data_IF_899959196886
#
_entry.id   IF_899959196886
#
_cell.length_a   1.000
_cell.length_b   1.000
_cell.length_c   1.000
_cell.angle_alpha   90.00
_cell.angle_beta   90.00
_cell.angle_gamma   90.00
#
_symmetry.space_group_name_H-M   'P 1'
#
loop_
_entity.id
_entity.type
_entity.pdbx_description
1 polymer ?
#
# COMPACT_ATOMS: atom_id res chain seq x y z
N UNK A 1 -7.11 -4.79 17.15
CA UNK A 1 -7.28 -5.34 16.24
C UNK A 1 -6.40 -6.13 15.87
N UNK A 2 -6.83 -7.59 15.84
CA UNK A 2 -5.94 -8.83 15.68
C UNK A 2 -5.61 -8.25 13.67
N UNK A 3 -4.91 -9.97 13.77
CA UNK A 3 -4.74 -9.52 11.71
C UNK A 3 -5.52 -9.60 11.10
N UNK A 4 -6.93 -10.47 11.41
CA UNK A 4 -8.21 -11.07 10.42
C UNK A 4 -8.73 -10.26 10.76
N UNK A 5 -9.09 -9.13 11.51
CA UNK A 5 -10.19 -8.29 11.80
C UNK A 5 -9.19 -7.02 10.84
N UNK A 6 -8.07 -6.93 10.74
CA UNK A 6 -7.59 -5.64 10.06
C UNK A 6 -7.80 -5.96 8.51
N UNK A 7 -6.88 -7.15 7.93
CA UNK A 7 -7.45 -7.47 6.66
C UNK A 7 -8.60 -7.62 6.35
N UNK A 8 -10.04 -7.82 7.60
CA UNK A 8 -11.90 -7.72 7.16
C UNK A 8 -11.61 -6.13 6.74
N UNK A 9 -11.17 -5.15 7.47
CA UNK A 9 -11.28 -4.27 7.29
C UNK A 9 -10.29 -3.30 5.94
N UNK A 10 -9.76 -3.92 5.80
CA UNK A 10 -9.54 -3.89 4.93
C UNK A 10 -9.78 -3.97 3.22
N UNK A 11 -10.16 -4.85 3.14
CA UNK A 11 -11.24 -5.47 2.25
C UNK A 11 -12.68 -5.12 2.50
N UNK A 12 -13.26 -4.42 3.39
CA UNK A 12 -14.58 -3.75 3.67
C UNK A 12 -14.04 -2.16 2.64
N UNK A 13 -13.13 -1.76 2.97
CA UNK A 13 -12.77 -0.10 3.00
C UNK A 13 -12.47 -0.56 0.85
N UNK A 14 -11.44 -1.37 0.81
CA UNK A 14 -11.01 -1.59 -0.77
C UNK A 14 -12.99 -1.75 -1.93
N UNK A 15 -13.77 -2.44 -1.04
CA UNK A 15 -15.35 -2.68 -1.66
C UNK A 15 -15.98 -1.26 -1.61
N UNK A 16 -15.55 -0.49 -0.54
CA UNK A 16 -16.35 1.00 -0.65
C UNK A 16 -15.46 1.72 -1.25
N UNK A 17 -14.38 1.97 -2.56
CA UNK A 17 -13.60 2.59 -2.77
C UNK A 17 -14.66 3.01 -3.58
N UNK A 18 -14.23 4.70 -4.90
CA UNK A 18 -15.29 5.04 -5.32
C UNK A 18 -14.36 4.72 -6.85
N UNK A 19 -15.94 4.43 -7.39
CA UNK A 19 -15.84 4.04 -8.78
C UNK A 19 -14.44 4.30 -9.55
N UNK A 20 -13.89 5.49 -9.46
CA UNK A 20 -13.10 6.19 -10.42
C UNK A 20 -11.49 5.60 -9.69
N UNK A 21 -11.70 5.46 -8.62
CA UNK A 21 -10.51 4.61 -7.69
C UNK A 21 -10.25 3.18 -8.04
N UNK A 22 -11.25 2.72 -8.20
CA UNK A 22 -11.66 0.78 -8.26
C UNK A 22 -10.99 0.75 -9.66
N UNK A 23 -11.31 1.32 -10.31
CA UNK A 23 -10.75 1.08 -11.28
C UNK A 23 -8.85 1.14 -11.57
N UNK A 24 -8.37 2.10 -11.12
CA UNK A 24 -6.49 2.25 -11.00
C UNK A 24 -5.92 1.12 -9.63
N UNK A 25 -7.18 0.34 -9.07
CA UNK A 25 -6.93 -0.60 -8.44
C UNK A 25 -6.20 -2.44 -9.33
N UNK A 26 -6.68 -1.70 -10.26
CA UNK A 26 -6.29 -2.65 -11.25
C UNK A 26 -4.69 -3.20 -11.85
N UNK A 27 -4.43 -4.34 -11.08
CA UNK A 27 -2.28 -4.54 -11.14
C UNK A 27 -1.97 -4.45 -9.85
N UNK A 28 -2.56 -4.13 -8.47
CA UNK A 28 -2.48 -3.57 -7.57
C UNK A 28 -2.26 -4.58 -6.45
N UNK A 29 -1.22 -5.01 -5.74
CA UNK A 29 -1.23 -6.08 -4.50
C UNK A 29 -1.18 -5.46 -3.17
N UNK A 30 -2.34 -5.26 -2.21
CA UNK A 30 -2.48 -5.48 -0.93
C UNK A 30 -1.75 -6.09 0.02
N UNK A 31 -0.68 -5.59 0.57
CA UNK A 31 0.16 -6.52 1.50
C UNK A 31 -0.10 -5.81 3.29
N UNK A 32 -0.45 -6.56 4.16
CA UNK A 32 -0.59 -6.16 5.74
C UNK A 32 0.36 -6.44 6.18
N UNK A 33 1.26 -5.47 7.21
CA UNK A 33 2.39 -6.06 7.51
C UNK A 33 2.39 -4.86 8.95
N UNK A 34 3.00 -5.47 10.22
CA UNK A 34 2.26 -5.32 11.27
C UNK A 34 3.17 -3.71 11.74
N UNK A 35 4.46 -3.19 11.20
CA UNK A 35 5.18 -1.92 11.24
C UNK A 35 6.17 -1.80 10.85
N UNK A 36 6.54 -0.54 10.37
CA UNK A 36 7.40 -0.14 8.94
C UNK A 36 8.44 -0.63 9.72
N UNK A 37 10.08 -1.16 8.74
CA UNK A 37 10.78 -1.38 8.99
C UNK A 37 11.61 -0.28 9.08
N UNK A 38 13.14 -0.37 10.45
CA UNK A 38 13.75 1.32 9.97
C UNK A 38 14.18 1.35 9.20
N UNK A 39 14.79 0.91 7.74
CA UNK A 39 15.28 0.73 6.58
C UNK A 39 14.43 1.74 5.58
N UNK A 40 12.67 0.99 5.25
CA UNK A 40 11.98 2.05 4.88
C UNK A 40 11.65 3.55 5.24
N UNK A 41 11.63 3.74 6.74
CA UNK A 41 11.68 4.76 7.41
C UNK A 41 12.49 5.66 6.98
N UNK A 42 13.87 5.13 7.39
CA UNK A 42 15.52 6.11 6.39
C UNK A 42 15.26 6.72 4.97
N UNK A 43 14.36 5.68 4.44
CA UNK A 43 14.53 6.23 3.08
C UNK A 43 13.82 6.70 2.47
N UNK A 44 12.61 7.05 3.39
CA UNK A 44 11.33 7.82 3.26
C UNK A 44 12.19 9.48 4.24
N UNK A 45 13.08 9.79 4.88
CA UNK A 45 13.62 10.71 5.76
C UNK A 45 12.53 10.86 7.34
N UNK A 46 12.15 9.67 7.26
CA UNK A 46 10.88 9.54 8.57
C UNK A 46 11.81 9.89 10.01
N UNK A 47 11.48 10.76 11.25
CA UNK A 47 12.41 9.86 12.23
C UNK A 47 11.13 9.13 12.90
N UNK A 48 11.44 7.86 13.53
CA UNK A 48 11.06 6.80 14.48
C UNK A 48 10.85 7.22 15.98
N UNK A 49 11.05 8.21 15.78
CA UNK A 49 10.65 8.78 17.59
C UNK A 49 9.42 9.79 17.48
N UNK A 50 8.68 10.45 16.10
CA UNK A 50 7.83 11.25 16.30
C UNK A 50 6.99 11.11 15.03
N UNK A 51 7.37 10.09 13.98
CA UNK A 51 7.09 9.85 12.71
C UNK A 51 6.53 8.48 12.21
N UNK A 52 5.77 8.09 11.51
CA UNK A 52 5.84 6.80 11.83
C UNK A 52 4.67 6.43 9.91
N UNK A 53 4.48 5.31 9.35
CA UNK A 53 3.57 5.22 8.08
C UNK A 53 2.52 4.37 8.30
N UNK A 54 1.35 4.52 7.91
CA UNK A 54 0.83 3.76 7.85
C UNK A 54 0.05 3.07 6.52
N UNK A 55 0.87 3.52 5.78
CA UNK A 55 0.72 2.69 4.45
C UNK A 55 1.95 3.44 3.37
N UNK A 56 2.69 2.01 2.34
CA UNK A 56 3.78 2.92 1.02
C UNK A 56 3.25 1.81 0.14
N UNK A 57 3.58 3.05 -1.12
CA UNK A 57 3.05 2.76 -2.45
C UNK A 57 4.24 2.32 -2.86
N UNK A 58 4.58 1.04 -3.46
CA UNK A 58 5.79 0.82 -4.09
C UNK A 58 5.28 0.51 -5.70
N UNK A 59 6.11 1.08 -6.74
CA UNK A 59 5.28 0.82 -7.90
C UNK A 59 6.00 1.59 -9.11
N UNK A 60 5.12 1.72 -10.48
CA UNK A 60 5.41 2.87 -11.01
C UNK A 60 4.48 3.52 -11.45
N UNK A 61 5.07 4.68 -10.88
CA UNK A 61 3.41 5.94 -11.10
C UNK A 61 2.54 5.60 -12.02
N UNK A 62 1.18 5.78 -12.00
CA UNK A 62 0.08 6.01 -13.27
C UNK A 62 0.60 6.28 -14.54
N UNK A 63 0.91 7.70 -14.14
CA UNK A 63 1.05 8.70 -15.46
C UNK A 63 2.84 8.30 -16.14
N UNK A 64 3.66 7.18 -15.50
CA UNK A 64 4.57 6.66 -16.58
C UNK A 64 4.15 5.29 -17.25
N UNK A 65 3.07 4.58 -16.71
CA UNK A 65 2.96 3.34 -17.09
C UNK A 65 2.74 3.44 -18.95
N UNK A 66 3.51 2.83 -19.33
CA UNK A 66 3.93 2.66 -20.93
C UNK A 66 2.66 1.56 -21.46
N UNK A 67 2.90 0.78 -22.97
CA UNK A 67 2.15 0.16 -23.23
C UNK A 67 3.11 -1.39 -23.35
N UNK A 68 4.04 -1.14 -22.43
CA UNK A 68 4.55 -2.41 -21.63
C UNK A 68 4.61 -3.04 -20.73
N UNK A 69 3.00 -2.16 -19.96
CA UNK A 69 2.55 -2.19 -18.39
C UNK A 69 2.16 -4.08 -18.13
N UNK A 70 2.00 -4.65 -20.00
CA UNK A 70 1.28 -5.96 -19.83
C UNK A 70 2.02 -7.72 -18.90
N UNK A 71 3.24 -6.85 -18.77
CA UNK A 71 4.13 -7.96 -18.16
C UNK A 71 4.83 -7.89 -16.78
N UNK A 72 4.91 -6.62 -16.19
CA UNK A 72 5.41 -6.25 -15.03
C UNK A 72 4.62 -7.21 -13.85
N UNK A 73 5.63 -7.28 -12.88
CA UNK A 73 4.94 -7.29 -11.39
C UNK A 73 3.82 -6.69 -11.25
N UNK A 74 2.85 -6.83 -10.14
CA UNK A 74 1.95 -5.74 -9.93
C UNK A 74 2.10 -4.46 -8.41
N UNK A 75 1.94 -3.92 -9.00
CA UNK A 75 2.50 -2.35 -7.81
C UNK A 75 1.66 -2.83 -6.38
N UNK A 76 2.77 -2.74 -5.53
CA UNK A 76 2.31 -3.00 -4.23
C UNK A 76 1.83 -1.54 -3.26
N UNK A 77 1.14 -2.09 -2.52
CA UNK A 77 0.60 -1.07 -1.32
C UNK A 77 0.71 -1.84 0.05
N UNK A 78 1.30 -1.32 1.12
CA UNK A 78 1.83 -2.21 2.10
C UNK A 78 0.90 -1.32 3.50
N UNK A 79 0.31 -1.89 3.96
CA UNK A 79 -0.57 -1.12 5.28
C UNK A 79 0.28 -1.94 6.78
N UNK A 80 0.25 -0.88 7.52
CA UNK A 80 1.15 -0.80 8.32
C UNK A 80 -0.04 -0.85 9.53
N UNK A 81 -0.29 -2.22 10.07
CA UNK A 81 -1.62 -2.45 11.41
C UNK A 81 -1.21 -1.06 12.50
N UNK A 82 0.05 -1.13 12.76
CA UNK A 82 0.39 -0.43 14.18
C UNK A 82 1.33 0.91 13.99
N UNK A 83 1.67 1.95 14.57
CA UNK A 83 1.94 2.73 14.32
C UNK A 83 3.35 2.93 14.91
#
# INVERSE_FOLDING_TARGET
MDREDFESAVAEALDHLPVEFAELMSNISIQVREVPDDETLAELDLDPRFETLFGLYTGVPLDQRGGWYGNVLPDVIVLYRQP
#
